data_IF_705821320809
#
_entry.id   IF_705821320809
#
_cell.length_a   1.000
_cell.length_b   1.000
_cell.length_c   1.000
_cell.angle_alpha   90.00
_cell.angle_beta   90.00
_cell.angle_gamma   90.00
#
_symmetry.space_group_name_H-M   'P 1'
#
loop_
_entity.id
_entity.type
_entity.pdbx_description
1 polymer ?
#
# COMPACT_ATOMS: atom_id res chain seq x y z
N UNK A 1 -4.81 17.97 0.27
CA UNK A 1 -5.76 17.45 -0.07
C UNK A 1 -7.05 17.92 -0.02
N UNK A 2 -7.99 18.73 -0.28
CA UNK A 2 -9.27 19.36 0.26
C UNK A 2 -10.61 18.53 0.50
N UNK A 3 -10.08 17.15 0.03
CA UNK A 3 -10.89 16.26 0.66
C UNK A 3 -11.15 15.58 2.15
N UNK A 4 -9.85 15.81 2.29
CA UNK A 4 -9.58 16.16 4.12
C UNK A 4 -10.41 17.50 4.64
N UNK A 5 -10.85 17.29 5.87
CA UNK A 5 -11.41 17.74 6.41
C UNK A 5 -10.94 19.00 7.36
N UNK A 6 -8.96 18.23 7.46
CA UNK A 6 -8.29 19.26 8.01
C UNK A 6 -7.75 20.03 6.57
N UNK A 7 -6.99 19.35 5.56
CA UNK A 7 -6.52 19.74 4.91
C UNK A 7 -7.24 20.75 3.75
N UNK A 8 -8.87 21.00 3.97
CA UNK A 8 -9.75 21.93 3.49
C UNK A 8 -9.67 23.29 4.25
N UNK A 9 -9.39 22.93 5.54
CA UNK A 9 -9.29 24.11 6.45
C UNK A 9 -7.52 24.54 6.84
N UNK A 10 -7.09 23.88 6.39
CA UNK A 10 -5.55 24.31 6.32
C UNK A 10 -5.47 25.36 4.98
N UNK A 11 -5.88 24.88 3.60
CA UNK A 11 -6.03 25.24 2.64
C UNK A 11 -6.69 27.16 2.55
N UNK A 12 -7.71 26.90 2.89
CA UNK A 12 -8.76 28.11 3.85
C UNK A 12 -7.89 29.28 4.21
N UNK A 13 -7.17 28.65 5.75
CA UNK A 13 -6.37 29.77 6.36
C UNK A 13 -5.23 30.13 5.69
N UNK A 14 -4.70 29.46 4.49
CA UNK A 14 -3.58 29.58 4.27
C UNK A 14 -3.83 30.72 2.82
N UNK A 15 -5.01 30.97 2.81
CA UNK A 15 -5.46 31.52 1.54
C UNK A 15 -5.94 33.18 1.91
N UNK A 16 -6.14 32.77 3.17
CA UNK A 16 -6.55 34.13 4.14
C UNK A 16 -5.22 35.13 4.35
N UNK A 17 -4.22 34.44 4.74
CA UNK A 17 -2.46 34.78 4.84
C UNK A 17 -2.00 35.34 3.21
N UNK A 18 -2.60 35.01 2.15
CA UNK A 18 -2.55 35.36 0.87
C UNK A 18 -1.46 34.86 0.32
N UNK A 19 -1.07 33.42 1.13
CA UNK A 19 -0.35 32.26 0.04
C UNK A 19 -0.86 31.72 -0.96
N UNK A 20 -0.28 31.48 -1.80
CA UNK A 20 -0.51 30.82 -3.08
C UNK A 20 -0.78 29.36 -2.45
N UNK A 21 -1.91 28.77 -2.94
CA UNK A 21 -2.79 27.37 -2.43
C UNK A 21 -2.77 27.01 -3.51
N UNK A 22 -2.69 25.59 -3.77
CA UNK A 22 -3.46 24.30 -5.18
C UNK A 22 -4.19 23.56 -4.34
N UNK A 23 -5.20 23.65 -4.38
CA UNK A 23 -6.05 22.90 -3.84
C UNK A 23 -6.56 21.44 -4.71
N UNK A 24 -6.41 20.09 -4.38
CA UNK A 24 -6.45 19.32 -5.25
C UNK A 24 -7.76 18.33 -4.45
N UNK A 25 -8.06 17.44 -5.32
CA UNK A 25 -9.43 16.52 -4.73
C UNK A 25 -10.57 16.83 -5.46
N UNK A 26 -11.86 16.37 -4.82
CA UNK A 26 -13.04 16.20 -5.25
C UNK A 26 -13.76 17.49 -4.85
N UNK A 27 -13.49 18.19 -3.84
CA UNK A 27 -13.82 18.83 -2.93
C UNK A 27 -14.15 20.41 -3.26
N UNK A 28 -14.52 21.11 -2.29
CA UNK A 28 -14.93 22.85 -2.78
C UNK A 28 -13.33 23.34 -3.16
N UNK A 29 -12.75 24.04 -3.74
CA UNK A 29 -11.81 24.84 -3.54
C UNK A 29 -10.92 23.75 -4.87
N UNK A 30 -10.77 22.51 -4.62
CA UNK A 30 -9.97 22.01 -5.72
C UNK A 30 -9.84 22.75 -7.09
N UNK A 31 -8.36 23.14 -7.55
CA UNK A 31 -8.35 23.12 -8.43
C UNK A 31 -7.61 22.21 -9.68
N UNK A 32 -7.63 20.73 -9.08
CA UNK A 32 -6.92 20.15 -9.27
C UNK A 32 -7.76 19.14 -8.98
N UNK A 33 -9.42 18.85 -9.96
CA UNK A 33 -10.33 18.21 -10.22
C UNK A 33 -9.74 16.62 -11.24
N UNK A 34 -10.26 15.46 -10.53
CA UNK A 34 -9.73 14.13 -11.07
C UNK A 34 -10.82 13.99 -11.76
N UNK A 35 -10.99 13.67 -12.90
CA UNK A 35 -12.17 13.10 -14.33
C UNK A 35 -11.57 11.83 -14.59
N UNK A 36 -12.81 10.87 -15.45
CA UNK A 36 -13.30 10.00 -16.14
C UNK A 36 -11.55 8.97 -15.47
N UNK A 37 -11.24 8.23 -14.48
CA UNK A 37 -10.65 8.20 -13.56
C UNK A 37 -11.03 6.28 -14.23
N UNK A 38 -10.05 5.75 -14.65
CA UNK A 38 -9.93 4.32 -15.10
C UNK A 38 -9.06 3.39 -15.06
N UNK A 39 -8.82 2.54 -14.44
CA UNK A 39 -8.37 1.22 -13.84
C UNK A 39 -7.64 0.79 -14.76
N UNK A 40 -6.35 0.88 -14.72
CA UNK A 40 -5.73 0.03 -16.43
C UNK A 40 -4.90 -1.19 -15.71
N UNK A 41 -4.23 -1.84 -16.43
CA UNK A 41 -3.41 -3.35 -15.81
C UNK A 41 -2.72 -2.88 -14.98
N UNK A 42 -1.85 -2.11 -15.33
CA UNK A 42 -0.47 -1.59 -14.44
C UNK A 42 -0.60 -0.15 -13.85
N UNK A 43 -1.86 0.38 -13.92
CA UNK A 43 -1.93 1.60 -13.49
C UNK A 43 -3.52 2.71 -13.62
N UNK A 44 -3.28 3.56 -13.24
CA UNK A 44 -4.42 4.17 -13.00
C UNK A 44 -3.89 5.62 -14.69
N UNK A 45 -5.62 5.76 -15.45
CA UNK A 45 -5.76 6.65 -16.43
C UNK A 45 -6.88 7.64 -15.81
N UNK A 46 -6.58 9.13 -15.81
CA UNK A 46 -7.65 10.33 -15.34
C UNK A 46 -7.17 11.21 -15.83
N UNK A 47 -8.19 12.48 -16.37
CA UNK A 47 -7.91 13.42 -16.40
C UNK A 47 -8.24 14.64 -15.80
N UNK A 48 -7.21 16.02 -15.41
CA UNK A 48 -7.48 16.58 -14.65
C UNK A 48 -6.68 18.10 -14.80
N UNK A 49 -7.51 19.40 -14.78
CA UNK A 49 -7.64 20.46 -15.21
C UNK A 49 -7.13 20.74 -17.03
N UNK A 50 -7.96 19.77 -17.89
CA UNK A 50 -7.60 19.28 -19.21
C UNK A 50 -6.89 18.69 -19.51
N UNK A 51 -5.94 18.48 -18.65
CA UNK A 51 -4.67 17.31 -19.17
C UNK A 51 -5.13 15.78 -18.36
N UNK A 52 -4.55 14.49 -20.18
CA UNK A 52 -5.02 13.63 -19.52
C UNK A 52 -3.73 13.14 -18.77
N UNK A 53 -3.62 12.76 -17.94
CA UNK A 53 -2.38 12.15 -16.62
C UNK A 53 -2.52 9.95 -16.89
N UNK A 54 -1.21 9.54 -16.66
CA UNK A 54 -0.95 7.73 -17.11
C UNK A 54 -0.02 7.88 -15.96
N UNK A 55 -0.50 7.16 -15.01
CA UNK A 55 0.18 6.96 -13.57
C UNK A 55 0.66 5.15 -13.65
N UNK A 56 1.49 4.85 -13.89
CA UNK A 56 1.51 3.23 -13.52
C UNK A 56 1.81 2.90 -12.71
N UNK A 57 0.92 2.86 -11.18
CA UNK A 57 0.49 3.03 -9.72
C UNK A 57 -0.57 2.07 -9.82
N UNK A 58 -1.28 0.96 -9.73
CA UNK A 58 -2.30 0.83 -9.55
C UNK A 58 -3.25 1.61 -8.05
N UNK A 59 -4.06 1.86 -7.90
CA UNK A 59 -5.25 2.03 -7.29
C UNK A 59 -5.79 3.41 -7.00
N UNK A 60 -6.75 3.60 -6.79
CA UNK A 60 -7.79 5.09 -7.10
C UNK A 60 -6.83 5.68 -5.98
N UNK A 61 -6.43 5.34 -4.65
CA UNK A 61 -5.71 6.44 -4.10
C UNK A 61 -4.36 6.97 -4.80
N UNK A 62 -4.05 6.02 -5.51
CA UNK A 62 -2.23 6.90 -6.40
C UNK A 62 -3.15 8.08 -7.35
N UNK A 63 -4.40 8.11 -7.95
CA UNK A 63 -4.72 9.51 -8.55
C UNK A 63 -4.89 10.51 -7.39
N UNK A 64 -5.14 10.39 -6.32
CA UNK A 64 -4.61 11.35 -5.20
C UNK A 64 -3.29 11.81 -5.01
N UNK A 65 -1.83 10.69 -4.91
CA UNK A 65 -0.77 11.33 -4.75
C UNK A 65 -0.71 11.85 -6.35
N UNK A 66 -0.35 11.55 -7.04
CA UNK A 66 -0.68 11.72 -8.38
C UNK A 66 -0.86 13.33 -8.30
N UNK A 67 -2.29 13.73 -8.18
CA UNK A 67 -2.75 15.00 -8.01
C UNK A 67 -1.82 15.75 -7.10
N UNK A 68 -1.49 15.00 -6.17
CA UNK A 68 -0.62 16.05 -5.19
C UNK A 68 0.65 16.40 -5.51
N UNK A 69 1.25 15.67 -6.28
CA UNK A 69 2.63 15.83 -7.27
C UNK A 69 2.56 16.60 -8.32
N UNK A 70 1.47 16.99 -8.97
CA UNK A 70 1.23 17.87 -10.00
C UNK A 70 0.91 19.19 -9.04
N UNK A 71 0.34 19.38 -8.37
CA UNK A 71 0.01 20.35 -7.44
C UNK A 71 1.24 20.77 -7.23
N UNK A 72 2.24 20.19 -6.31
CA UNK A 72 3.43 20.52 -6.29
C UNK A 72 4.60 21.00 -7.16
N UNK A 73 4.45 20.52 -8.25
CA UNK A 73 4.86 20.28 -9.64
C UNK A 73 4.42 22.28 -10.30
N UNK A 74 3.33 22.26 -10.37
CA UNK A 74 2.72 23.67 -10.77
C UNK A 74 2.89 24.62 -10.22
N UNK A 75 3.39 24.53 -8.42
CA UNK A 75 4.14 25.19 -7.63
C UNK A 75 5.53 25.78 -8.06
N UNK A 76 5.89 24.89 -8.16
CA UNK A 76 7.58 24.71 -8.69
C UNK A 76 7.70 25.42 -10.18
N UNK A 77 6.58 25.68 -10.98
CA UNK A 77 6.81 26.04 -12.03
C UNK A 77 7.01 25.09 -13.08
N UNK A 78 6.69 24.03 -12.77
CA UNK A 78 6.48 22.88 -14.06
C UNK A 78 5.11 22.31 -14.65
N UNK A 79 4.98 22.75 -16.16
CA UNK A 79 4.14 22.77 -16.99
C UNK A 79 3.20 21.24 -16.91
N UNK A 80 1.80 21.37 -16.93
CA UNK A 80 1.17 20.27 -17.31
C UNK A 80 1.16 19.25 -17.93
N UNK A 81 2.03 19.22 -19.06
CA UNK A 81 2.86 18.29 -19.92
C UNK A 81 3.98 17.59 -19.69
N UNK A 82 4.76 18.37 -19.13
CA UNK A 82 5.61 17.54 -18.60
C UNK A 82 5.40 17.27 -17.14
N UNK A 83 4.56 17.67 -16.20
CA UNK A 83 4.17 16.34 -15.13
C UNK A 83 3.48 15.09 -15.73
N UNK A 84 2.88 15.29 -16.98
CA UNK A 84 1.99 14.27 -17.38
C UNK A 84 3.30 13.48 -18.18
N UNK A 85 4.33 13.77 -18.44
CA UNK A 85 5.30 12.71 -19.09
C UNK A 85 6.09 11.72 -18.05
N UNK A 86 6.32 12.77 -17.05
CA UNK A 86 7.29 12.49 -16.03
C UNK A 86 6.29 11.13 -15.03
N UNK A 87 5.09 11.37 -15.20
CA UNK A 87 4.03 10.64 -14.24
C UNK A 87 3.94 9.03 -14.84
N UNK A 88 3.74 9.46 -16.13
CA UNK A 88 3.96 7.85 -17.24
C UNK A 88 4.99 7.59 -17.36
N UNK A 89 6.35 7.99 -17.21
CA UNK A 89 7.79 7.27 -17.19
C UNK A 89 8.41 6.79 -16.04
N UNK A 90 7.20 7.05 -14.90
CA UNK A 90 7.30 6.53 -13.71
C UNK A 90 7.27 5.07 -13.55
N UNK A 91 8.28 3.77 -13.78
CA UNK A 91 7.82 2.62 -14.05
C UNK A 91 7.16 1.67 -12.98
N UNK A 92 7.94 2.31 -11.14
CA UNK A 92 7.54 1.33 -10.27
C UNK A 92 7.89 2.72 -9.19
N UNK A 93 7.47 2.22 -7.98
CA UNK A 93 7.90 3.23 -7.05
C UNK A 93 8.24 1.89 -6.03
N UNK A 94 9.51 1.37 -5.62
CA UNK A 94 9.61 0.71 -4.56
C UNK A 94 9.00 0.60 -3.42
N UNK A 95 7.84 -1.04 -3.07
CA UNK A 95 7.10 -0.94 -1.67
C UNK A 95 5.94 -0.16 -2.22
N UNK A 96 5.66 0.65 -3.21
CA UNK A 96 4.06 0.79 -3.23
C UNK A 96 3.76 0.24 -4.53
N UNK A 97 2.68 -0.68 -4.09
CA UNK A 97 2.00 -1.41 -5.09
C UNK A 97 2.93 -2.34 -5.86
N UNK A 98 4.47 -2.86 -5.44
CA UNK A 98 5.17 -2.93 -6.31
C UNK A 98 4.65 -4.42 -6.47
N UNK A 99 4.83 -4.72 -7.70
CA UNK A 99 4.54 -6.06 -8.45
C UNK A 99 5.12 -7.28 -9.07
N UNK A 100 5.41 -8.27 -8.34
CA UNK A 100 6.45 -9.58 -8.47
C UNK A 100 5.30 -10.26 -9.07
N UNK A 101 5.41 -11.49 -10.58
CA UNK A 101 4.78 -11.81 -11.15
C UNK A 101 5.55 -13.40 -11.36
N UNK A 102 5.22 -14.99 -10.99
CA UNK A 102 5.88 -15.61 -11.70
C UNK A 102 5.02 -16.88 -11.31
N UNK A 103 5.14 -17.79 -12.28
CA UNK A 103 4.24 -19.01 -12.30
C UNK A 103 2.46 -18.66 -11.84
N UNK A 104 2.24 -18.02 -12.98
CA UNK A 104 0.48 -17.27 -12.13
C UNK A 104 0.21 -16.74 -11.46
N UNK A 105 0.85 -16.54 -10.11
CA UNK A 105 1.12 -16.13 -9.33
C UNK A 105 1.23 -14.47 -9.13
N UNK A 106 0.55 -13.28 -8.72
CA UNK A 106 0.76 -12.08 -8.25
C UNK A 106 1.33 -12.11 -7.05
N UNK A 107 2.53 -11.33 -6.34
CA UNK A 107 2.80 -10.82 -5.43
C UNK A 107 3.32 -9.32 -5.00
N UNK A 108 2.11 -8.72 -4.29
CA UNK A 108 2.64 -7.29 -4.28
C UNK A 108 2.91 -6.93 -2.85
N UNK A 109 4.04 -5.73 -3.20
CA UNK A 109 4.50 -5.25 -1.99
C UNK A 109 4.73 -4.02 -1.82
N UNK A 110 3.57 -3.65 -0.65
CA UNK A 110 3.30 -2.47 -0.44
C UNK A 110 3.81 -1.86 1.68
N UNK A 111 3.72 -0.38 1.62
CA UNK A 111 3.54 -0.08 2.66
C UNK A 111 2.70 0.38 3.56
N UNK A 112 1.63 -0.31 3.06
CA UNK A 112 0.08 -0.01 4.05
C UNK A 112 0.12 -0.73 4.92
N UNK A 113 0.47 0.34 6.35
CA UNK A 113 0.60 -0.22 7.77
C UNK A 113 -0.22 0.55 9.20
N UNK A 114 -1.13 1.30 8.13
CA UNK A 114 -2.70 1.89 9.04
C UNK A 114 -3.48 1.03 8.16
N UNK A 115 -4.81 0.96 9.04
CA UNK A 115 -6.08 0.28 8.52
C UNK A 115 -6.42 0.83 7.12
N UNK A 116 -7.03 2.39 7.40
CA UNK A 116 -6.90 2.87 5.99
C UNK A 116 -6.46 2.72 4.35
N UNK A 117 -5.07 2.26 4.92
CA UNK A 117 -4.12 2.22 3.78
C UNK A 117 -4.07 0.48 3.21
N UNK A 118 -4.50 -0.34 4.35
CA UNK A 118 -4.62 -1.85 4.39
C UNK A 118 -5.92 -1.61 3.51
N UNK A 119 -6.75 -1.40 4.22
CA UNK A 119 -8.30 -1.55 3.14
C UNK A 119 -8.68 -1.29 1.74
N UNK A 120 -7.70 0.43 1.83
CA UNK A 120 -7.58 0.66 0.30
C UNK A 120 -6.33 -0.12 -0.61
N UNK A 121 -5.65 -0.74 -0.42
CA UNK A 121 -4.62 -1.42 -0.79
C UNK A 121 -5.80 -3.11 -1.06
N UNK A 122 -5.85 -3.64 0.12
CA UNK A 122 -6.82 -4.44 -0.46
C UNK A 122 -8.13 -4.40 -1.67
N UNK A 123 -8.92 -3.68 -1.09
CA UNK A 123 -9.96 -3.48 -2.39
C UNK A 123 -9.27 -3.12 -4.04
N UNK A 124 -8.43 -2.19 -3.83
CA UNK A 124 -7.08 -2.09 -4.92
C UNK A 124 -6.79 -3.50 -5.95
N UNK A 125 -6.59 -4.59 -5.33
CA UNK A 125 -5.97 -6.04 -5.29
C UNK A 125 -7.54 -6.49 -5.86
N UNK A 126 -8.22 -6.34 -5.06
CA UNK A 126 -9.59 -7.20 -5.37
C UNK A 126 -10.28 -6.88 -6.55
N UNK A 127 -10.27 -5.89 -6.92
CA UNK A 127 -10.34 -5.37 -8.71
C UNK A 127 -9.80 -6.01 -9.24
N UNK A 128 -8.74 -6.49 -9.42
CA UNK A 128 -7.64 -6.90 -10.22
C UNK A 128 -7.53 -8.55 -10.26
N UNK A 129 -7.93 -9.10 -8.61
CA UNK A 129 -7.68 -10.42 -8.58
C UNK A 129 -8.42 -11.76 -9.24
N UNK A 130 -7.87 -12.71 -10.00
CA UNK A 130 -8.77 -13.65 -10.63
C UNK A 130 -9.23 -14.58 -9.57
N UNK A 131 -7.90 -15.27 -8.33
CA UNK A 131 -8.32 -16.07 -7.46
C UNK A 131 -8.34 -15.08 -6.07
N UNK A 132 -7.67 -16.04 -4.93
CA UNK A 132 -7.26 -15.63 -3.41
C UNK A 132 -6.32 -14.61 -3.55
N UNK A 133 -7.00 -13.76 -2.77
CA UNK A 133 -6.16 -12.30 -2.10
C UNK A 133 -5.93 -13.08 -0.65
N UNK A 134 -4.21 -13.48 -0.46
CA UNK A 134 -3.82 -13.45 0.66
C UNK A 134 -3.17 -12.73 1.08
N UNK A 135 -2.89 -12.00 1.92
CA UNK A 135 -2.08 -11.01 2.96
C UNK A 135 -1.22 -11.27 3.99
N UNK A 136 -0.28 -10.80 4.22
CA UNK A 136 1.08 -10.66 4.70
C UNK A 136 1.49 -9.86 5.86
N UNK A 137 1.06 -9.52 7.26
CA UNK A 137 1.46 -8.37 7.68
C UNK A 137 1.72 -8.47 8.83
N UNK A 138 2.50 -7.45 9.59
CA UNK A 138 2.64 -7.34 11.29
C UNK A 138 2.13 -5.63 11.70
N UNK A 139 2.50 -5.57 12.61
CA UNK A 139 2.30 -4.33 12.96
C UNK A 139 3.86 -3.61 13.62
N UNK A 140 4.34 -2.82 13.49
CA UNK A 140 5.32 -2.06 14.23
C UNK A 140 4.92 -2.14 16.13
N UNK A 141 6.51 -2.32 17.14
CA UNK A 141 6.17 -2.20 18.05
C UNK A 141 6.56 -0.66 18.53
N UNK A 142 6.40 -0.51 19.87
CA UNK A 142 6.84 0.70 20.60
C UNK A 142 6.09 1.83 20.09
N UNK A 143 5.16 1.61 19.34
CA UNK A 143 4.27 2.90 18.19
C UNK A 143 2.59 2.40 18.44
N UNK A 144 2.15 3.17 17.70
CA UNK A 144 0.55 3.44 17.63
C UNK A 144 -0.39 1.85 17.97
N UNK A 145 -0.47 1.08 18.64
CA UNK A 145 -1.42 -0.31 19.52
C UNK A 145 -2.80 0.10 19.40
N UNK A 146 -3.12 1.22 18.87
CA UNK A 146 -4.75 1.35 19.15
C UNK A 146 -5.33 0.84 17.47
N UNK A 147 -4.46 0.82 16.20
CA UNK A 147 -4.67 0.49 15.19
C UNK A 147 -4.45 -1.12 14.56
N UNK A 148 -4.09 -1.85 15.90
CA UNK A 148 -3.43 -3.56 15.72
C UNK A 148 -4.94 -4.30 15.56
N UNK A 149 -5.79 -4.03 16.41
CA UNK A 149 -6.88 -4.94 15.92
C UNK A 149 -7.76 -4.17 14.86
N UNK A 150 -7.70 -3.09 14.56
CA UNK A 150 -8.85 -2.47 13.49
C UNK A 150 -7.80 -2.73 12.09
N UNK A 151 -6.57 -3.07 11.98
CA UNK A 151 -6.11 -3.63 10.82
C UNK A 151 -6.70 -5.97 10.87
N UNK A 152 -6.21 -5.81 11.71
CA UNK A 152 -6.80 -7.71 11.98
C UNK A 152 -8.13 -7.75 11.40
N UNK A 153 -9.07 -6.31 12.06
CA UNK A 153 -10.64 -6.44 11.07
C UNK A 153 -10.55 -6.32 9.71
N UNK A 154 -9.68 -5.09 9.14
CA UNK A 154 -9.52 -4.98 7.70
C UNK A 154 -9.51 -5.89 6.83
N UNK A 155 -8.17 -7.16 7.55
CA UNK A 155 -7.51 -7.88 6.81
C UNK A 155 -8.71 -8.84 7.08
N UNK A 156 -9.62 -9.44 7.83
CA UNK A 156 -10.30 -10.78 8.14
C UNK A 156 -11.63 -10.52 7.36
N UNK A 157 -11.76 -8.89 7.02
CA UNK A 157 -13.07 -8.95 5.89
C UNK A 157 -13.29 -8.84 4.49
N UNK A 158 -11.20 -8.50 4.33
CA UNK A 158 -10.88 -8.44 2.51
C UNK A 158 -10.26 -9.17 1.82
N UNK A 159 -9.84 -10.34 2.73
CA UNK A 159 -8.70 -11.25 2.14
C UNK A 159 -9.14 -12.29 2.42
N UNK A 160 -8.94 -13.62 1.53
CA UNK A 160 -9.51 -14.60 1.78
C UNK A 160 -8.15 -15.72 2.98
N UNK A 161 -6.98 -15.05 2.69
CA UNK A 161 -6.37 -16.22 3.63
C UNK A 161 -5.63 -14.94 4.52
N UNK A 162 -4.92 -15.54 5.67
CA UNK A 162 -4.53 -14.43 6.36
C UNK A 162 -3.10 -14.96 7.17
N UNK A 163 -2.16 -14.09 7.08
CA UNK A 163 -0.30 -14.74 7.55
C UNK A 163 -0.37 -13.18 8.39
N UNK A 164 -0.21 -13.69 9.66
CA UNK A 164 0.27 -12.55 10.83
C UNK A 164 1.38 -12.96 11.14
N UNK A 165 2.49 -11.91 10.87
CA UNK A 165 3.50 -11.84 11.32
C UNK A 165 4.31 -10.67 12.30
N UNK A 166 6.06 -11.29 12.65
CA UNK A 166 6.79 -9.73 13.04
C UNK A 166 6.80 -9.03 12.06
N UNK A 167 6.69 -7.20 12.05
CA UNK A 167 7.14 -6.44 10.70
C UNK A 167 8.66 -5.83 11.88
N UNK A 168 8.35 -4.57 12.02
CA UNK A 168 9.31 -3.82 13.04
C UNK A 168 9.12 -4.52 14.80
N UNK A 169 8.90 -5.55 15.52
CA UNK A 169 8.99 -5.50 16.99
C UNK A 169 9.35 -4.48 18.02
N UNK A 170 10.23 -3.79 17.38
CA UNK A 170 11.44 -2.89 18.75
C UNK A 170 11.45 -3.76 19.81
N UNK A 171 11.00 -3.27 20.81
CA UNK A 171 11.31 -3.82 22.27
C UNK A 171 10.11 -4.28 22.79
N UNK A 172 8.98 -4.56 21.76
CA UNK A 172 7.69 -4.95 22.31
C UNK A 172 8.16 -6.13 21.54
N UNK A 173 7.29 -7.60 22.26
CA UNK A 173 7.61 -8.86 22.27
C UNK A 173 6.68 -9.08 21.30
N UNK A 174 7.30 -9.85 20.03
CA UNK A 174 6.51 -10.08 18.48
C UNK A 174 5.22 -10.92 18.87
N UNK A 175 5.15 -11.93 19.67
CA UNK A 175 4.02 -12.87 20.09
C UNK A 175 2.87 -11.68 20.43
N UNK A 176 3.20 -11.09 21.19
CA UNK A 176 2.17 -9.56 22.24
C UNK A 176 1.58 -9.27 20.74
N UNK A 177 2.31 -8.04 20.09
CA UNK A 177 1.71 -7.79 18.35
C UNK A 177 0.71 -8.27 18.16
N UNK A 178 1.53 -9.84 18.14
CA UNK A 178 0.18 -10.38 16.82
C UNK A 178 -1.12 -11.12 17.67
N UNK A 179 -1.09 -10.87 18.74
CA UNK A 179 -2.46 -11.46 19.61
C UNK A 179 -2.94 -9.93 19.67
N UNK A 180 -2.43 -8.52 19.88
CA UNK A 180 -3.51 -7.52 19.73
C UNK A 180 -3.85 -7.18 18.11
N UNK A 181 -3.09 -7.45 17.17
CA UNK A 181 -3.63 -7.95 15.67
C UNK A 181 -4.85 -8.99 15.66
N UNK A 182 -4.39 -9.90 16.34
CA UNK A 182 -5.73 -11.19 16.07
C UNK A 182 -7.07 -10.98 16.70
N UNK A 183 -6.78 -9.98 18.14
CA UNK A 183 -7.88 -9.50 18.76
C UNK A 183 -8.87 -8.79 17.45
N UNK A 184 -8.56 -8.66 16.82
CA UNK A 184 -9.75 -7.60 15.60
C UNK A 184 -10.24 -8.70 14.62
N UNK A 185 -9.28 -9.82 14.53
CA UNK A 185 -9.63 -11.17 13.39
C UNK A 185 -11.02 -11.86 13.83
N UNK A 186 -11.36 -11.65 14.87
CA UNK A 186 -12.49 -12.48 15.22
C UNK A 186 -12.51 -14.40 15.18
N UNK A 187 -13.43 -14.90 14.98
CA UNK A 187 -13.45 -16.49 15.18
C UNK A 187 -13.09 -16.64 13.29
N UNK A 188 -11.77 -16.22 12.58
CA UNK A 188 -11.32 -16.39 11.57
C UNK A 188 -10.21 -17.35 11.52
N UNK A 189 -9.94 -17.95 10.95
CA UNK A 189 -8.99 -18.92 10.67
C UNK A 189 -7.74 -17.53 9.97
N UNK A 190 -6.06 -17.94 10.47
CA UNK A 190 -4.95 -17.66 10.18
C UNK A 190 -3.79 -18.21 10.40
N UNK A 191 -3.06 -18.01 10.04
CA UNK A 191 -1.64 -18.10 10.14
C UNK A 191 -0.50 -17.18 10.91
N UNK A 192 0.32 -17.95 12.05
CA UNK A 192 0.99 -16.85 12.39
C UNK A 192 2.86 -17.97 12.34
N UNK A 193 3.28 -16.84 12.32
CA UNK A 193 4.72 -16.85 12.09
C UNK A 193 5.42 -15.93 12.17
N UNK A 194 5.87 -15.71 13.27
CA UNK A 194 7.02 -14.58 13.88
C UNK A 194 8.20 -14.25 12.68
N UNK A 195 8.65 -15.04 11.72
CA UNK A 195 9.99 -14.81 11.14
C UNK A 195 9.58 -14.39 9.98
N UNK A 196 9.41 -13.44 9.27
CA UNK A 196 8.54 -12.57 7.78
C UNK A 196 8.99 -13.11 6.77
N UNK A 197 10.07 -13.74 7.07
CA UNK A 197 10.59 -14.59 5.88
C UNK A 197 9.73 -15.83 5.69
N UNK A 198 9.42 -16.34 6.57
CA UNK A 198 9.16 -18.19 6.36
C UNK A 198 7.58 -17.58 6.46
N UNK A 199 6.93 -16.78 6.68
CA UNK A 199 5.46 -15.95 6.37
C UNK A 199 5.26 -16.03 5.47
N UNK A 200 6.16 -14.79 4.46
CA UNK A 200 6.50 -14.56 3.27
C UNK A 200 5.93 -15.72 2.10
N UNK A 201 7.61 -16.97 2.46
CA UNK A 201 7.59 -17.71 1.94
C UNK A 201 6.30 -19.27 1.69
N UNK A 202 5.59 -19.05 2.99
CA UNK A 202 4.31 -20.15 3.54
C UNK A 202 3.29 -19.22 2.80
N UNK A 203 3.11 -17.93 2.35
CA UNK A 203 2.16 -17.63 1.91
C UNK A 203 1.92 -17.32 0.35
N UNK A 204 3.38 -17.43 0.04
CA UNK A 204 3.31 -17.61 -1.74
C UNK A 204 3.39 -19.21 -1.59
N UNK A 205 3.95 -20.22 -1.11
CA UNK A 205 4.32 -21.41 -1.13
C UNK A 205 2.78 -21.80 -1.35
N UNK A 206 1.36 -21.32 -0.51
CA UNK A 206 0.26 -21.80 -0.46
C UNK A 206 -0.53 -21.43 -1.73
N UNK A 207 0.16 -20.37 -2.34
CA UNK A 207 -1.00 -19.61 -3.30
C UNK A 207 -0.77 -20.70 -4.66
N UNK A 208 -2.15 -20.42 -5.54
CA UNK A 208 -2.24 -21.28 -6.60
C UNK A 208 -2.33 -20.14 -8.01
N UNK A 209 -2.16 -20.15 -9.24
CA UNK A 209 -2.04 -19.58 -10.36
C UNK A 209 -3.50 -19.07 -10.72
N UNK A 210 -3.39 -17.63 -10.16
CA UNK A 210 -4.42 -16.51 -10.40
C UNK A 210 -4.47 -15.71 -8.85
N UNK A 211 -4.31 -16.51 -8.25
CA UNK A 211 -4.07 -15.87 -6.57
C UNK A 211 -3.16 -14.57 -6.76
N UNK A 212 -3.52 -13.38 -5.55
CA UNK A 212 -2.46 -12.61 -5.37
C UNK A 212 -2.20 -12.74 -3.75
N UNK A 213 -0.87 -12.08 -3.70
CA UNK A 213 -0.33 -12.28 -2.05
C UNK A 213 0.05 -10.80 -2.01
N UNK A 214 -0.70 -10.38 -0.98
CA UNK A 214 0.08 -8.60 -0.42
C UNK A 214 1.02 -9.04 1.04
N UNK A 215 1.88 -8.59 0.71
CA UNK A 215 3.11 -8.31 1.92
C UNK A 215 3.00 -6.84 2.09
N UNK A 216 2.34 -6.57 3.11
CA UNK A 216 2.17 -4.90 3.43
C UNK A 216 2.88 -4.87 5.17
N UNK A 217 3.20 -3.37 5.13
CA UNK A 217 3.97 -2.76 6.15
C UNK A 217 4.90 -2.19 5.94
N UNK A 218 6.22 -2.46 5.39
CA UNK A 218 7.91 -2.31 5.60
C UNK A 218 8.09 -1.49 3.94
N UNK A 219 6.80 -2.16 2.81
CA UNK A 219 7.23 -1.63 1.60
C UNK A 219 8.56 -1.50 1.32
N UNK A 220 9.17 -0.30 0.61
CA UNK A 220 10.45 -0.23 0.74
C UNK A 220 11.69 -0.45 1.61
N UNK A 221 10.99 -0.33 3.40
CA UNK A 221 12.41 -0.77 3.75
C UNK A 221 12.90 -2.10 4.34
N UNK A 222 14.17 -1.64 3.98
CA UNK A 222 15.13 -2.97 3.75
C UNK A 222 15.78 -3.54 4.68
N UNK A 223 15.15 -3.32 5.69
CA UNK A 223 15.27 -3.87 7.61
C UNK A 223 14.65 -4.21 8.47
N UNK A 224 15.19 -4.95 9.12
CA UNK A 224 14.28 -5.40 10.17
C UNK A 224 14.71 -5.11 11.41
N UNK A 225 14.07 -4.13 12.57
CA UNK A 225 13.83 -3.70 13.94
C UNK A 225 13.76 -4.88 15.18
N UNK A 226 14.49 -5.36 15.86
CA UNK A 226 14.41 -6.10 17.18
C UNK A 226 15.60 -5.99 18.46
N UNK A 227 14.67 -5.08 19.41
CA UNK A 227 15.15 -4.53 19.95
C UNK A 227 16.04 -3.41 19.90
N UNK A 228 17.61 -3.31 20.04
CA UNK A 228 18.26 -2.59 19.31
C UNK A 228 18.64 -2.52 18.24
N UNK A 229 18.48 -3.70 17.38
CA UNK A 229 19.43 -4.22 16.20
C UNK A 229 18.19 -3.89 15.13
N UNK A 230 19.27 -3.50 14.22
CA UNK A 230 18.70 -3.33 12.18
C UNK A 230 19.43 -4.19 12.04
N UNK A 231 18.59 -5.30 11.48
CA UNK A 231 18.66 -6.54 10.96
C UNK A 231 18.44 -5.72 8.77
N UNK A 232 19.44 -6.60 8.59
CA UNK A 232 18.96 -6.69 6.91
C UNK A 232 17.74 -7.53 6.67
N UNK A 233 16.92 -6.92 5.92
CA UNK A 233 15.60 -7.60 5.57
C UNK A 233 14.26 -6.93 4.67
N UNK A 234 14.81 -7.28 3.30
CA UNK A 234 13.61 -6.34 2.13
C UNK A 234 12.89 -7.86 1.99
N UNK A 235 11.07 -7.06 1.72
CA UNK A 235 10.43 -8.25 1.42
C UNK A 235 10.18 -8.42 -0.49
N UNK A 236 10.58 -7.47 -0.87
CA UNK A 236 10.74 -7.88 -2.38
C UNK A 236 11.49 -8.83 -2.76
N UNK A 237 12.53 -8.84 -1.86
CA UNK A 237 13.88 -9.93 -2.24
C UNK A 237 13.58 -10.59 -1.76
N UNK A 238 13.23 -11.49 -0.98
CA UNK A 238 12.15 -12.55 -0.01
C UNK A 238 11.34 -13.22 -1.05
N UNK A 239 10.36 -11.84 -1.69
CA UNK A 239 9.46 -12.25 -2.45
C UNK A 239 9.67 -12.95 -3.68
N UNK A 240 10.83 -12.64 -4.57
CA UNK A 240 11.56 -12.81 -5.51
C UNK A 240 11.90 -13.99 -5.50
N UNK A 241 12.92 -14.42 -4.59
CA UNK A 241 13.58 -15.54 -3.95
C UNK A 241 12.50 -17.04 -4.23
N UNK A 242 11.44 -16.71 -3.30
CA UNK A 242 10.41 -17.72 -2.89
C UNK A 242 9.43 -17.57 -4.38
N UNK A 243 9.67 -16.87 -5.23
CA UNK A 243 8.92 -16.78 -7.00
C UNK A 243 9.67 -17.82 -7.39
N UNK A 244 10.57 -17.94 -7.09
CA UNK A 244 12.05 -18.37 -8.06
C UNK A 244 12.05 -19.97 -7.78
N UNK A 245 11.33 -20.23 -6.42
CA UNK A 245 11.56 -21.47 -6.32
C UNK A 245 10.73 -22.37 -7.19
N UNK A 246 11.63 -23.94 -7.78
CA UNK A 246 10.91 -24.92 -8.74
C UNK A 246 10.21 -25.64 -7.34
N UNK A 247 8.35 -25.38 -7.74
CA UNK A 247 7.57 -25.57 -6.39
C UNK A 247 7.54 -26.89 -6.12
N UNK A 248 7.79 -26.86 -4.59
CA UNK A 248 7.02 -28.10 -3.70
C UNK A 248 5.75 -27.90 -4.04
N UNK A 249 5.07 -28.27 -5.14
CA UNK A 249 3.39 -28.51 -5.10
C UNK A 249 3.55 -29.53 -3.95
N UNK A 250 3.04 -29.36 -2.70
CA UNK A 250 2.30 -30.75 -1.93
C UNK A 250 1.06 -30.72 -1.74
#
# INVERSE_FOLDING_TARGET
NVDDAIGARWAADLNRQGHRVIGYGSGHGAALVPSGIVAEPDGMRFSAAGQLYAVRLPGRFNVWNALAAIAIARLMGVDDATSARGLAALDRIPGRMERLHARGIEVVVDYAHTPDALESALHSLRETARGALAIVFGCGGDRDRGKRPEMGEVASRLADRLYLTSDNPRTEEPQEIVNAIAAGIGAREYCVDLDRRRAIERAIGDAHPGDVVLIAGKGHETYQIVGERVLPFDDAAVAREALSWPGTLR
#
